data_IF_258295954695
#
_entry.id   IF_258295954695
#
_cell.length_a   1.000
_cell.length_b   1.000
_cell.length_c   1.000
_cell.angle_alpha   90.00
_cell.angle_beta   90.00
_cell.angle_gamma   90.00
#
_symmetry.space_group_name_H-M   'P 1'
#
loop_
_entity.id
_entity.type
_entity.pdbx_description
1 polymer ?
#
# COMPACT_ATOMS: atom_id res chain seq x y z
N UNK A 1 -50.88 10.06 0.94
CA UNK A 1 -50.06 9.90 1.37
C UNK A 1 -48.76 10.73 1.05
N UNK A 2 -48.12 11.85 1.57
CA UNK A 2 -46.72 11.62 1.00
C UNK A 2 -45.35 10.74 1.10
N UNK A 3 -45.10 9.93 0.24
CA UNK A 3 -43.86 8.85 0.61
C UNK A 3 -43.02 9.33 0.39
N UNK A 4 -42.24 9.81 1.61
CA UNK A 4 -40.66 10.23 1.51
C UNK A 4 -39.57 9.38 1.02
N UNK A 5 -38.96 9.37 -0.26
CA UNK A 5 -37.94 8.72 -0.53
C UNK A 5 -37.29 8.37 0.79
N UNK A 6 -36.43 7.03 0.96
CA UNK A 6 -35.38 6.82 1.95
C UNK A 6 -34.12 8.36 1.86
N UNK A 7 -33.49 8.71 2.87
CA UNK A 7 -32.66 9.25 2.90
C UNK A 7 -31.45 8.80 1.73
N UNK A 8 -30.88 9.43 1.20
CA UNK A 8 -29.87 8.97 -0.02
C UNK A 8 -28.74 8.79 0.87
N UNK A 9 -28.35 9.92 2.19
CA UNK A 9 -27.09 9.37 3.29
C UNK A 9 -27.78 8.86 4.44
N UNK A 10 -26.71 8.19 5.31
CA UNK A 10 -26.66 7.76 6.34
C UNK A 10 -25.68 8.45 7.03
N UNK A 11 -26.09 9.11 8.55
CA UNK A 11 -24.77 9.69 9.89
C UNK A 11 -24.41 8.50 10.50
N UNK A 12 -23.04 8.50 10.41
CA UNK A 12 -22.33 7.49 11.25
C UNK A 12 -21.37 8.46 12.35
N UNK A 13 -20.58 7.57 13.45
CA UNK A 13 -19.28 7.98 13.86
C UNK A 13 -18.62 8.62 13.12
N UNK A 14 -18.48 8.18 11.63
CA UNK A 14 -17.48 8.01 11.21
C UNK A 14 -17.74 9.28 9.91
N UNK A 15 -18.77 9.84 9.95
CA UNK A 15 -19.07 10.80 9.09
C UNK A 15 -20.43 10.32 8.07
N UNK A 16 -20.81 10.87 6.89
CA UNK A 16 -21.63 10.96 6.40
C UNK A 16 -21.39 9.59 5.15
N UNK A 17 -22.66 8.65 5.36
CA UNK A 17 -22.25 7.43 3.90
C UNK A 17 -23.72 7.78 2.90
N UNK A 18 -23.24 7.07 1.91
CA UNK A 18 -24.27 7.10 0.98
C UNK A 18 -25.26 5.32 1.91
N UNK A 19 -26.43 5.83 1.72
CA UNK A 19 -27.39 4.82 2.40
C UNK A 19 -27.37 3.41 1.58
N UNK A 20 -27.35 3.56 0.18
CA UNK A 20 -27.68 1.88 -0.60
C UNK A 20 -26.40 0.98 -0.26
N UNK A 21 -25.02 2.27 -0.69
CA UNK A 21 -23.92 1.30 -0.63
C UNK A 21 -23.63 0.77 0.55
N UNK A 22 -23.99 1.84 1.67
CA UNK A 22 -23.67 0.89 3.19
C UNK A 22 -24.72 -0.36 3.59
N UNK A 23 -25.77 -0.28 2.85
CA UNK A 23 -26.38 -1.69 3.18
C UNK A 23 -25.94 -2.51 2.17
N UNK A 24 -25.47 -2.54 0.57
CA UNK A 24 -24.73 -3.12 -0.04
C UNK A 24 -23.58 -3.98 0.32
N UNK A 25 -22.83 -2.96 1.82
CA UNK A 25 -21.25 -3.48 1.99
C UNK A 25 -21.82 -4.27 3.42
N UNK A 26 -23.10 -4.18 4.08
CA UNK A 26 -23.21 -4.73 5.41
C UNK A 26 -23.40 -6.32 4.87
N UNK A 27 -23.83 -6.57 4.13
CA UNK A 27 -24.31 -7.57 3.23
C UNK A 27 -23.03 -8.53 2.25
N UNK A 28 -22.27 -7.90 2.05
CA UNK A 28 -20.33 -8.25 1.08
C UNK A 28 -19.72 -7.82 1.73
N UNK A 29 -19.00 -7.23 2.84
CA UNK A 29 -17.80 -6.75 3.59
C UNK A 29 -17.76 -7.60 4.22
N UNK A 30 -16.70 -8.75 4.15
CA UNK A 30 -15.74 -9.43 5.32
C UNK A 30 -14.96 -8.33 5.79
N UNK A 31 -15.23 -7.90 6.95
CA UNK A 31 -14.49 -7.09 7.63
C UNK A 31 -12.59 -7.71 8.19
N UNK A 32 -12.64 -8.99 8.79
CA UNK A 32 -11.42 -9.76 8.39
C UNK A 32 -10.81 -9.74 7.29
N UNK A 33 -10.90 -9.38 6.41
CA UNK A 33 -9.89 -9.15 5.15
C UNK A 33 -8.90 -7.84 5.79
N UNK A 34 -9.70 -6.39 6.00
CA UNK A 34 -8.25 -5.91 6.54
C UNK A 34 -7.47 -6.27 7.50
N UNK A 35 -7.81 -6.98 8.58
CA UNK A 35 -6.81 -7.73 9.31
C UNK A 35 -5.87 -8.52 8.48
N UNK A 36 -6.33 -9.81 7.79
CA UNK A 36 -5.28 -10.63 6.98
C UNK A 36 -4.34 -9.05 5.94
N UNK A 37 -4.94 -8.20 5.87
CA UNK A 37 -4.03 -7.54 5.42
C UNK A 37 -2.68 -6.70 6.16
N UNK A 38 -2.93 -6.39 7.25
CA UNK A 38 -2.39 -6.14 8.28
C UNK A 38 -1.48 -7.19 8.50
N UNK A 39 -1.87 -8.69 8.62
CA UNK A 39 -1.26 -9.95 8.74
C UNK A 39 0.04 -9.75 7.21
N UNK A 40 -0.15 -9.60 6.22
CA UNK A 40 0.35 -9.98 5.31
C UNK A 40 1.74 -8.78 5.33
N UNK A 41 0.82 -7.21 5.57
CA UNK A 41 2.10 -5.99 5.23
C UNK A 41 2.70 -6.45 6.28
N UNK A 42 2.92 -6.97 7.83
CA UNK A 42 3.80 -7.47 8.71
C UNK A 42 4.58 -8.38 8.48
N UNK A 43 4.22 -9.39 7.62
CA UNK A 43 4.91 -10.58 6.97
C UNK A 43 6.29 -10.02 5.79
N UNK A 44 5.42 -8.99 4.79
CA UNK A 44 6.33 -8.47 3.97
C UNK A 44 6.97 -7.39 4.71
N UNK A 45 6.83 -7.16 5.31
CA UNK A 45 7.66 -5.72 6.33
C UNK A 45 8.81 -6.50 7.05
N UNK A 46 8.51 -7.70 7.46
CA UNK A 46 9.80 -8.54 7.74
C UNK A 46 10.75 -8.92 7.17
N UNK A 47 10.22 -9.69 6.08
CA UNK A 47 10.87 -10.18 4.78
C UNK A 47 12.09 -8.76 4.18
N UNK A 48 11.15 -7.72 3.86
CA UNK A 48 11.93 -6.97 3.44
C UNK A 48 12.90 -6.21 4.57
N UNK A 49 13.26 -6.21 5.65
CA UNK A 49 13.74 -6.09 6.93
C UNK A 49 13.34 -4.35 7.69
N UNK A 50 12.16 -3.82 6.63
CA UNK A 50 11.57 -2.59 7.11
C UNK A 50 11.93 -1.79 6.40
N UNK A 51 11.03 -0.77 6.70
CA UNK A 51 11.36 0.42 5.44
C UNK A 51 12.47 1.24 5.33
N UNK A 52 13.37 1.20 6.81
CA UNK A 52 14.70 1.92 6.67
C UNK A 52 15.50 0.24 6.15
N UNK A 53 15.45 -0.52 5.73
CA UNK A 53 16.14 -1.37 5.00
C UNK A 53 16.04 -0.89 3.28
N UNK A 54 15.26 -0.66 3.05
CA UNK A 54 14.91 -0.32 1.63
C UNK A 54 15.07 1.40 1.61
N UNK A 55 15.62 2.18 2.88
CA UNK A 55 16.55 2.96 2.38
C UNK A 55 17.58 3.01 2.29
N UNK A 56 18.17 2.36 3.15
CA UNK A 56 19.64 1.98 3.60
C UNK A 56 20.41 1.21 1.87
N UNK A 57 19.53 0.09 1.68
CA UNK A 57 19.74 -0.44 0.05
C UNK A 57 19.36 1.07 -1.42
N UNK A 58 18.96 1.38 -0.63
CA UNK A 58 18.80 2.66 -2.06
C UNK A 58 19.73 3.28 -2.28
N UNK A 59 20.42 3.94 -0.44
CA UNK A 59 21.26 4.63 -0.23
C UNK A 59 22.88 4.16 -0.96
N UNK A 60 22.68 3.03 -0.64
CA UNK A 60 24.49 1.99 -1.24
C UNK A 60 24.02 2.09 -2.76
N UNK A 61 22.88 1.35 -3.19
CA UNK A 61 23.46 1.57 -4.89
C UNK A 61 23.28 2.60 -5.64
N UNK A 62 22.91 3.99 -5.07
CA UNK A 62 23.51 5.13 -5.25
C UNK A 62 25.04 5.52 -5.05
N UNK A 63 25.33 5.08 -3.62
CA UNK A 63 27.03 4.98 -3.68
C UNK A 63 27.46 4.30 -4.72
N UNK A 64 27.07 3.13 -5.12
CA UNK A 64 27.96 2.09 -6.32
C UNK A 64 27.63 3.25 -7.60
N UNK A 65 26.31 3.12 -7.65
CA UNK A 65 26.27 3.87 -8.88
C UNK A 65 27.31 5.41 -8.98
N UNK A 66 27.28 6.24 -8.03
CA UNK A 66 28.16 6.97 -8.20
C UNK A 66 29.99 6.47 -8.55
N UNK A 67 30.29 5.65 -8.01
CA UNK A 67 31.80 5.29 -8.41
C UNK A 67 31.45 4.43 -9.84
N UNK A 68 30.64 4.10 -10.48
CA UNK A 68 30.84 3.25 -11.70
C UNK A 68 29.86 4.11 -12.89
N UNK A 69 29.39 5.08 -12.68
CA UNK A 69 28.59 6.03 -13.73
C UNK A 69 29.40 7.24 -13.57
N UNK A 70 29.35 7.88 -12.78
CA UNK A 70 30.17 9.28 -12.40
C UNK A 70 32.00 9.16 -11.98
N UNK A 71 32.11 8.13 -11.84
CA UNK A 71 33.46 7.71 -11.57
C UNK A 71 34.22 8.38 -10.13
N UNK A 72 33.61 8.59 -9.34
CA UNK A 72 33.72 9.24 -8.03
C UNK A 72 34.43 7.79 -7.02
N UNK A 73 35.62 8.12 -6.27
CA UNK A 73 36.04 7.59 -5.36
C UNK A 73 34.90 6.41 -4.82
N UNK A 74 35.70 4.72 -4.37
CA UNK A 74 35.15 4.27 -3.75
C UNK A 74 34.23 4.86 -2.24
N UNK A 75 33.14 4.76 -1.92
CA UNK A 75 32.34 5.72 -0.72
C UNK A 75 31.65 4.06 -0.01
N UNK A 76 31.99 3.01 -0.54
CA UNK A 76 31.36 1.32 0.23
C UNK A 76 32.03 0.55 -0.22
N UNK A 77 32.33 -0.45 0.58
CA UNK A 77 33.33 -1.52 0.11
C UNK A 77 32.82 -2.54 -0.52
N UNK A 78 34.41 -2.74 -1.53
CA UNK A 78 33.66 -3.41 -3.13
C UNK A 78 33.58 -4.55 -2.63
N UNK A 79 34.31 -5.55 -1.60
CA UNK A 79 34.58 -6.76 -1.55
C UNK A 79 33.68 -7.83 -1.76
N UNK A 80 32.21 -7.47 -1.68
CA UNK A 80 31.51 -8.70 -2.27
C UNK A 80 30.46 -8.33 -2.93
N UNK A 81 30.26 -6.97 -2.97
CA UNK A 81 28.37 -6.39 -3.55
C UNK A 81 29.13 -6.20 -5.19
N UNK A 82 28.37 -6.94 -5.94
CA UNK A 82 27.54 -6.61 -7.20
C UNK A 82 26.57 -5.90 -7.25
N UNK A 83 26.66 -4.42 -7.85
CA UNK A 83 25.53 -3.30 -8.24
C UNK A 83 24.26 -4.04 -8.69
N UNK A 84 24.31 -4.93 -9.84
CA UNK A 84 23.36 -5.57 -10.43
C UNK A 84 22.45 -6.72 -9.29
N UNK A 85 22.94 -6.92 -8.66
CA UNK A 85 22.83 -8.03 -7.70
C UNK A 85 21.68 -7.27 -6.30
N UNK A 86 22.77 -6.18 -6.19
CA UNK A 86 21.75 -5.11 -4.75
C UNK A 86 20.35 -4.44 -5.85
N UNK A 87 20.55 -4.15 -6.70
CA UNK A 87 19.57 -3.83 -7.73
C UNK A 87 18.73 -4.67 -7.91
N UNK A 88 18.98 -6.22 -8.34
CA UNK A 88 17.76 -7.34 -8.36
C UNK A 88 16.92 -7.88 -6.73
N UNK A 89 17.72 -7.86 -5.68
CA UNK A 89 17.18 -8.11 -4.87
C UNK A 89 16.24 -6.88 -4.54
N UNK A 90 16.61 -5.54 -4.57
CA UNK A 90 15.93 -4.73 -4.12
C UNK A 90 14.59 -4.37 -5.23
N UNK A 91 14.60 -4.39 -5.92
CA UNK A 91 13.54 -4.67 -7.23
C UNK A 91 12.47 -6.10 -6.56
N UNK A 92 13.18 -6.55 -6.01
CA UNK A 92 12.19 -7.89 -5.93
C UNK A 92 11.46 -7.67 -4.71
N UNK A 93 12.01 -7.31 -3.60
CA UNK A 93 11.53 -6.57 -2.51
C UNK A 93 10.38 -5.99 -2.65
N UNK A 94 11.08 -4.64 -3.33
CA UNK A 94 9.42 -3.69 -4.26
C UNK A 94 8.74 -3.74 -4.49
N UNK A 95 8.32 -5.32 -5.56
CA UNK A 95 7.32 -5.97 -6.52
C UNK A 95 6.63 -6.48 -5.28
N UNK A 96 7.02 -7.04 -3.89
CA UNK A 96 6.19 -7.97 -3.25
C UNK A 96 5.32 -6.50 -2.21
N UNK A 97 6.07 -5.91 -2.25
CA UNK A 97 5.25 -4.67 -1.60
C UNK A 97 4.21 -4.25 -2.18
N UNK A 98 4.38 -3.61 -3.82
CA UNK A 98 3.64 -3.36 -4.97
C UNK A 98 2.74 -4.33 -5.25
N UNK A 99 2.81 -6.02 -4.68
CA UNK A 99 1.62 -6.86 -4.74
C UNK A 99 0.55 -6.33 -3.49
N UNK A 100 1.62 -6.56 -2.63
CA UNK A 100 0.27 -5.87 -1.37
C UNK A 100 -0.57 -4.98 -1.42
N UNK A 101 0.39 -3.87 -1.88
CA UNK A 101 -0.30 -2.60 -1.62
C UNK A 101 -1.77 -2.45 -2.92
N UNK A 102 -1.76 -3.14 -3.98
CA UNK A 102 -2.74 -3.87 -4.65
C UNK A 102 -3.80 -4.33 -4.22
N UNK A 103 -3.20 -5.65 -3.88
CA UNK A 103 -4.44 -6.29 -3.25
C UNK A 103 -5.03 -5.29 -2.05
N UNK A 104 -4.27 -4.48 -1.43
CA UNK A 104 -5.23 -3.56 -0.31
C UNK A 104 -6.09 -2.32 -1.12
N UNK A 105 -5.15 -2.13 -2.18
CA UNK A 105 -6.43 -1.25 -2.82
C UNK A 105 -7.65 -1.75 -2.98
N UNK A 106 -7.83 -3.03 -3.71
CA UNK A 106 -8.96 -3.46 -3.77
C UNK A 106 -9.75 -4.19 -2.88
N UNK A 107 -9.69 -4.52 -1.72
CA UNK A 107 -9.83 -4.88 -0.46
C UNK A 107 -10.76 -3.44 -0.05
N UNK A 108 -9.73 -2.17 0.05
CA UNK A 108 -10.34 -0.70 0.60
C UNK A 108 -11.29 0.02 -0.18
N UNK A 109 -11.51 -0.57 -1.40
CA UNK A 109 -12.27 0.15 -2.66
C UNK A 109 -13.78 0.07 -2.27
N UNK A 110 -14.27 -0.70 -2.04
CA UNK A 110 -15.86 -0.95 -1.15
C UNK A 110 -15.82 0.14 -0.49
N UNK A 111 -15.26 0.57 0.31
CA UNK A 111 -14.99 1.64 1.89
C UNK A 111 -15.20 2.83 1.01
N UNK A 112 -14.47 2.63 0.06
CA UNK A 112 -14.27 4.51 -0.33
C UNK A 112 -15.81 4.74 -1.38
N UNK A 113 -16.33 3.86 -1.74
CA UNK A 113 -17.51 3.85 -2.37
C UNK A 113 -18.84 4.18 -1.43
N UNK A 114 -18.43 4.12 -0.25
CA UNK A 114 -19.30 4.74 0.92
C UNK A 114 -19.72 5.99 0.41
N UNK A 115 -18.72 7.23 -0.46
CA UNK A 115 -19.12 8.44 -0.10
C UNK A 115 -20.57 8.70 -0.70
N UNK A 116 -21.36 9.43 0.06
CA UNK A 116 -22.26 10.51 0.03
C UNK A 116 -21.85 10.65 -1.77
N UNK A 117 -23.17 10.21 -2.56
CA UNK A 117 -23.97 11.06 -3.68
C UNK A 117 -24.17 12.62 -3.34
N UNK A 118 -23.25 13.37 -2.98
CA UNK A 118 -24.01 14.84 -3.44
C UNK A 118 -24.03 15.12 -4.62
N UNK A 119 -25.36 15.61 -4.59
CA UNK A 119 -26.02 15.86 -5.93
C UNK A 119 -25.40 17.88 -6.14
N UNK A 120 -24.33 17.59 -7.19
CA UNK A 120 -23.99 19.17 -7.21
C UNK A 120 -24.48 20.50 -7.29
#
# INVERSE_FOLDING_TARGET
>A
MINIPPASFRLTPYGEVDAVALENLRDSFDTSQLLRLVDRLDVCLVELGGITSIRDELLRLHAMALTIVEGIALTVPAESACIWTEAQSLQMDLEALVSWARSAQLIIAPLINLAPQHEA
#
